data_IF_843350380145
#
_entry.id   IF_843350380145
#
_cell.length_a   1.000
_cell.length_b   1.000
_cell.length_c   1.000
_cell.angle_alpha   90.00
_cell.angle_beta   90.00
_cell.angle_gamma   90.00
#
_symmetry.space_group_name_H-M   'P 1'
#
loop_
_entity.id
_entity.type
_entity.pdbx_description
1 polymer ?
#
# COMPACT_ATOMS: atom_id res chain seq x y z
N UNK A 1 -44.64 -15.07 32.67
CA UNK A 1 -43.37 -15.13 32.01
C UNK A 1 -43.13 -14.18 30.74
N UNK A 2 -42.85 -13.22 31.12
CA UNK A 2 -43.03 -12.68 29.40
C UNK A 2 -41.38 -12.96 28.79
N UNK A 3 -41.67 -13.42 27.63
CA UNK A 3 -41.01 -13.32 26.81
C UNK A 3 -40.25 -12.08 26.18
N UNK A 4 -39.08 -12.02 26.63
CA UNK A 4 -38.23 -10.82 26.13
C UNK A 4 -38.11 -11.37 24.75
N UNK A 5 -38.82 -10.25 23.80
CA UNK A 5 -38.62 -10.38 22.73
C UNK A 5 -37.00 -9.76 22.26
N UNK A 6 -36.11 -10.80 21.24
CA UNK A 6 -34.62 -10.42 21.07
C UNK A 6 -34.73 -9.82 20.25
N UNK A 7 -34.60 -8.75 19.87
CA UNK A 7 -34.61 -7.81 18.41
C UNK A 7 -33.56 -8.18 17.34
N UNK A 8 -33.56 -8.25 16.62
CA UNK A 8 -33.02 -8.59 15.36
C UNK A 8 -31.65 -7.71 15.45
N UNK A 9 -30.20 -8.23 14.93
CA UNK A 9 -28.97 -7.87 15.35
C UNK A 9 -28.66 -7.20 13.51
N UNK A 10 -28.31 -6.12 13.96
CA UNK A 10 -28.28 -5.48 12.82
C UNK A 10 -26.19 -5.80 12.88
N UNK A 11 -25.77 -5.72 11.54
CA UNK A 11 -24.38 -6.16 10.93
C UNK A 11 -24.00 -4.59 10.73
N UNK A 12 -23.44 -3.88 11.40
CA UNK A 12 -23.08 -2.58 11.11
C UNK A 12 -21.16 -2.39 10.44
N UNK A 13 -21.03 -1.53 9.31
CA UNK A 13 -19.45 -0.95 9.05
C UNK A 13 -19.23 -0.13 9.24
N UNK A 14 -18.45 0.44 9.63
CA UNK A 14 -17.41 1.97 9.83
C UNK A 14 -16.71 1.56 9.28
N UNK A 15 -15.61 2.63 8.28
CA UNK A 15 -15.03 2.75 7.44
C UNK A 15 -14.34 4.30 7.93
N UNK A 16 -12.85 4.25 8.15
CA UNK A 16 -12.29 5.78 8.09
C UNK A 16 -11.17 5.23 7.25
N UNK A 17 -10.82 6.52 6.55
CA UNK A 17 -9.97 6.51 4.99
C UNK A 17 -9.10 8.06 5.47
N UNK A 18 -9.27 9.05 6.16
CA UNK A 18 -8.98 10.26 6.34
C UNK A 18 -8.29 10.80 7.76
N UNK A 19 -8.75 9.75 8.68
CA UNK A 19 -7.91 10.29 9.85
C UNK A 19 -6.65 10.39 9.99
N UNK A 20 -5.93 11.78 9.80
CA UNK A 20 -4.52 11.92 10.15
C UNK A 20 -4.40 11.71 11.25
N UNK A 21 -2.78 11.48 11.85
CA UNK A 21 -2.46 11.43 13.26
C UNK A 21 -2.83 12.69 14.09
N UNK A 22 -2.85 13.43 13.54
CA UNK A 22 -3.28 15.17 13.87
C UNK A 22 -4.77 15.46 14.32
N UNK A 23 -5.76 14.62 13.49
CA UNK A 23 -7.43 15.07 14.06
C UNK A 23 -7.50 13.82 15.05
N UNK A 24 -7.01 12.88 15.86
CA UNK A 24 -7.37 11.81 16.77
C UNK A 24 -8.58 11.73 16.73
N UNK A 25 -8.97 10.68 15.75
CA UNK A 25 -10.03 10.08 15.50
C UNK A 25 -10.29 8.85 16.98
N UNK A 26 -11.29 9.35 17.40
CA UNK A 26 -12.42 8.12 18.38
C UNK A 26 -13.10 7.09 18.21
N UNK A 27 -13.23 6.20 18.22
CA UNK A 27 -14.50 5.54 18.01
C UNK A 27 -14.66 4.89 19.77
N UNK A 28 -16.16 5.31 19.99
CA UNK A 28 -16.94 5.01 21.02
C UNK A 28 -18.20 3.97 20.32
N UNK A 29 -17.42 2.91 21.88
CA UNK A 29 -18.50 1.51 21.24
C UNK A 29 -19.75 2.03 21.50
N UNK A 30 -20.61 1.67 20.43
CA UNK A 30 -22.23 1.55 20.58
C UNK A 30 -22.59 0.96 21.33
N UNK A 31 -23.67 1.37 22.45
CA UNK A 31 -24.61 1.03 22.63
C UNK A 31 -25.30 -0.45 22.24
N UNK A 32 -25.14 -1.79 23.12
CA UNK A 32 -25.79 -2.96 22.85
C UNK A 32 -24.10 -3.26 22.06
N UNK A 33 -23.25 -3.00 21.80
CA UNK A 33 -22.30 -3.82 21.18
C UNK A 33 -21.05 -4.54 22.09
N UNK A 34 -20.68 -5.50 22.38
CA UNK A 34 -19.59 -6.69 22.66
C UNK A 34 -18.19 -7.02 22.05
N UNK A 35 -18.67 -6.94 20.73
CA UNK A 35 -17.22 -7.66 20.10
C UNK A 35 -17.69 -6.64 18.62
N UNK A 36 -15.86 -6.13 18.69
CA UNK A 36 -15.57 -5.63 16.90
C UNK A 36 -14.91 -6.75 16.14
N UNK A 37 -14.67 -6.80 14.96
CA UNK A 37 -14.03 -7.53 14.08
C UNK A 37 -12.71 -6.22 13.04
N UNK A 38 -12.05 -6.38 13.07
CA UNK A 38 -11.20 -5.11 12.77
C UNK A 38 -10.22 -5.42 11.63
N UNK A 39 -10.38 -4.13 10.75
CA UNK A 39 -9.12 -4.24 9.61
C UNK A 39 -8.08 -3.09 9.63
N UNK A 40 -6.95 -3.27 9.70
CA UNK A 40 -6.01 -2.11 9.88
C UNK A 40 -5.41 -2.29 8.73
N UNK A 41 -5.26 -1.23 7.70
CA UNK A 41 -4.09 -1.23 6.80
C UNK A 41 -2.97 0.07 6.61
N UNK A 42 -2.21 -0.29 6.82
CA UNK A 42 -1.07 0.94 7.25
C UNK A 42 -1.06 1.68 5.98
N UNK A 43 -0.54 2.63 5.37
CA UNK A 43 -0.06 3.47 4.62
C UNK A 43 1.26 2.78 3.71
N UNK A 44 1.07 2.25 2.43
CA UNK A 44 2.85 1.79 1.78
C UNK A 44 3.64 3.00 1.19
N UNK A 45 4.93 2.66 1.24
CA UNK A 45 6.29 3.29 1.36
C UNK A 45 5.69 4.05 -0.21
N UNK A 46 6.77 4.83 -0.33
CA UNK A 46 7.23 5.70 -2.20
C UNK A 46 7.78 4.89 -2.58
N UNK A 47 8.02 4.42 -4.12
CA UNK A 47 9.01 4.06 -4.31
C UNK A 47 10.48 5.13 -4.95
N UNK A 48 11.56 4.27 -4.74
CA UNK A 48 13.27 4.77 -5.07
C UNK A 48 13.13 5.86 -5.88
N UNK A 49 14.04 6.83 -6.21
CA UNK A 49 14.63 7.59 -6.71
C UNK A 49 15.59 6.68 -7.30
N UNK A 50 15.77 7.33 -8.93
CA UNK A 50 17.07 6.58 -9.78
C UNK A 50 18.14 7.35 -9.48
N UNK A 51 19.48 7.16 -9.98
CA UNK A 51 20.55 7.42 -10.03
C UNK A 51 21.23 7.18 -11.27
N UNK A 52 22.44 7.46 -11.44
CA UNK A 52 23.68 7.70 -12.49
C UNK A 52 23.74 5.92 -12.62
N UNK A 53 23.21 5.13 -11.78
CA UNK A 53 23.76 3.72 -11.78
C UNK A 53 23.13 2.75 -11.16
N UNK A 54 21.80 2.90 -10.68
CA UNK A 54 20.95 2.53 -10.27
C UNK A 54 19.29 2.86 -11.23
N UNK A 55 18.46 2.07 -10.98
CA UNK A 55 17.43 2.00 -11.28
C UNK A 55 16.87 2.22 -9.52
N UNK A 56 15.37 2.97 -9.76
CA UNK A 56 14.72 2.93 -7.78
C UNK A 56 13.75 1.73 -8.00
N UNK A 57 13.59 1.34 -6.47
CA UNK A 57 13.34 0.00 -6.23
C UNK A 57 11.75 0.81 -6.17
N UNK A 58 10.97 -0.21 -6.17
CA UNK A 58 9.52 -0.26 -5.59
C UNK A 58 9.31 0.14 -4.03
N UNK A 59 8.49 0.70 -3.66
CA UNK A 59 7.97 0.86 -2.08
C UNK A 59 7.96 -0.39 -1.41
N UNK A 60 7.51 -0.58 -0.52
CA UNK A 60 7.02 -1.96 -0.05
C UNK A 60 5.52 -1.27 0.51
N UNK A 61 4.56 -2.11 0.50
CA UNK A 61 3.24 -2.21 0.45
C UNK A 61 2.96 -1.71 2.48
N UNK A 62 1.96 -1.25 2.96
CA UNK A 62 1.43 -0.99 3.92
C UNK A 62 1.32 -2.61 4.74
N UNK A 63 1.31 -2.92 6.02
CA UNK A 63 0.78 -3.87 6.74
C UNK A 63 -0.39 -4.19 6.83
N UNK A 64 -0.80 -5.18 6.55
CA UNK A 64 -2.37 -6.06 7.04
C UNK A 64 -2.33 -6.40 8.11
N UNK A 65 -3.25 -5.99 9.43
CA UNK A 65 -3.65 -6.57 10.51
C UNK A 65 -4.92 -7.01 10.80
N UNK A 66 -5.56 -8.09 10.88
CA UNK A 66 -7.46 -8.24 10.86
C UNK A 66 -7.33 -9.02 12.33
N UNK A 67 -8.61 -8.87 13.17
CA UNK A 67 -8.46 -9.55 14.63
C UNK A 67 -9.95 -9.47 15.12
N UNK A 68 -10.43 -9.74 15.84
CA UNK A 68 -11.65 -9.69 16.72
C UNK A 68 -11.46 -9.83 18.40
N UNK A 69 -12.44 -8.52 19.03
CA UNK A 69 -11.64 -8.38 20.08
C UNK A 69 -13.23 -8.13 20.62
N UNK A 70 -13.31 -8.39 22.08
CA UNK A 70 -13.87 -8.07 23.41
C UNK A 70 -14.06 -6.26 23.29
N UNK A 71 -15.52 -5.65 23.37
CA UNK A 71 -15.52 -4.31 23.91
C UNK A 71 -16.64 -4.31 24.76
N UNK A 72 -16.65 -3.05 25.24
CA UNK A 72 -17.75 -2.41 26.28
C UNK A 72 -18.42 -1.32 25.78
N UNK A 73 -19.67 -1.35 25.84
CA UNK A 73 -20.41 -0.12 25.23
C UNK A 73 -20.10 1.55 26.03
N UNK A 74 -19.67 1.91 25.44
CA UNK A 74 -19.37 3.87 25.96
C UNK A 74 -17.67 3.54 26.26
N UNK A 75 -16.93 2.64 25.96
CA UNK A 75 -15.32 2.60 25.96
C UNK A 75 -15.14 3.27 24.28
N UNK A 76 -14.23 4.24 24.68
CA UNK A 76 -13.77 5.00 23.90
C UNK A 76 -12.06 4.53 23.17
N UNK A 77 -12.04 3.91 22.19
CA UNK A 77 -10.78 3.28 21.30
C UNK A 77 -10.19 4.48 20.51
N UNK A 78 -9.39 4.70 20.35
CA UNK A 78 -8.05 5.64 19.66
C UNK A 78 -8.23 4.78 18.13
N UNK A 79 -8.33 5.78 17.54
CA UNK A 79 -8.36 5.60 15.50
C UNK A 79 -7.45 6.62 14.97
N UNK A 80 -6.78 5.74 14.57
CA UNK A 80 -5.60 6.61 13.35
C UNK A 80 -5.33 5.54 11.84
N UNK A 81 -5.85 6.54 10.95
CA UNK A 81 -5.32 6.31 10.03
C UNK A 81 -4.02 6.35 9.41
N UNK A 82 -3.38 5.62 8.73
CA UNK A 82 -1.78 5.53 8.20
C UNK A 82 -2.04 6.52 6.96
N UNK A 83 -1.31 7.88 6.97
CA UNK A 83 -0.79 8.20 5.74
C UNK A 83 0.58 7.83 4.43
N UNK A 84 0.15 8.28 3.81
CA UNK A 84 1.50 7.76 3.11
C UNK A 84 2.70 7.27 3.84
N UNK A 85 3.45 6.08 4.22
CA UNK A 85 4.73 5.57 4.87
C UNK A 85 3.84 6.04 6.46
N UNK A 86 2.50 5.72 7.21
CA UNK A 86 1.76 5.98 8.35
C UNK A 86 1.52 4.45 8.84
N UNK A 87 1.61 4.74 10.13
CA UNK A 87 1.00 3.70 10.97
C UNK A 87 -0.13 3.78 10.81
N UNK A 88 -2.06 2.63 10.55
CA UNK A 88 -2.42 2.48 11.14
C UNK A 88 -3.21 2.07 12.45
N UNK A 89 -3.83 2.93 13.09
CA UNK A 89 -3.67 2.08 14.73
C UNK A 89 -5.77 2.12 15.29
N UNK A 90 -5.80 0.97 15.41
CA UNK A 90 -6.82 0.71 16.49
C UNK A 90 -6.80 0.77 18.21
N UNK A 91 -7.12 1.20 19.13
CA UNK A 91 -6.88 1.19 20.09
C UNK A 91 -5.28 1.02 20.62
N UNK A 92 -5.22 -0.51 21.01
CA UNK A 92 -3.37 -1.10 21.01
C UNK A 92 -2.97 -1.48 19.95
N UNK A 93 -3.71 -1.83 18.69
CA UNK A 93 -3.58 -2.62 17.72
C UNK A 93 -2.88 -1.68 16.57
N UNK A 94 -1.81 -2.29 15.73
CA UNK A 94 -1.26 -1.30 15.06
C UNK A 94 -0.54 -2.47 13.92
N UNK A 95 -0.98 -1.11 12.71
CA UNK A 95 -0.54 -2.30 11.45
C UNK A 95 0.87 -1.46 10.91
N UNK A 96 1.85 -1.77 10.40
CA UNK A 96 2.85 -1.09 10.45
C UNK A 96 3.12 -0.59 9.01
N UNK A 97 3.88 0.41 8.75
CA UNK A 97 3.90 1.05 7.28
C UNK A 97 5.03 0.58 6.78
N UNK A 98 5.14 -0.23 5.04
CA UNK A 98 6.37 -0.89 4.98
C UNK A 98 6.36 -2.36 5.15
N UNK A 99 5.27 -2.52 5.75
CA UNK A 99 5.38 -4.37 6.16
C UNK A 99 4.43 -5.45 5.72
N UNK A 100 3.77 -4.70 4.42
CA UNK A 100 2.77 -5.45 3.66
C UNK A 100 3.82 -6.12 2.71
N UNK A 101 3.14 -5.95 1.27
CA UNK A 101 3.99 -6.90 0.27
C UNK A 101 5.26 -6.02 0.02
N UNK A 102 6.56 -6.70 -0.41
CA UNK A 102 7.83 -6.14 -0.65
C UNK A 102 7.68 -5.26 -2.02
N UNK A 103 8.10 -4.69 -1.89
CA UNK A 103 8.51 -3.87 -3.23
C UNK A 103 9.64 -4.20 -3.93
N UNK A 104 9.35 -4.50 -5.37
CA UNK A 104 10.58 -4.77 -6.39
C UNK A 104 11.70 -4.40 -6.20
N UNK A 105 12.97 -5.08 -6.06
CA UNK A 105 14.69 -4.61 -6.04
C UNK A 105 14.93 -3.76 -6.58
N UNK A 106 15.23 -2.20 -6.93
CA UNK A 106 16.10 -1.93 -7.58
C UNK A 106 16.94 -2.72 -8.35
N UNK A 107 16.89 -2.18 -9.88
CA UNK A 107 17.95 -2.87 -10.66
C UNK A 107 19.58 -2.44 -10.50
N UNK A 108 20.93 -2.69 -9.56
CA UNK A 108 21.99 -2.21 -10.19
C UNK A 108 22.47 -2.71 -11.41
N UNK A 109 23.10 -1.83 -12.22
CA UNK A 109 23.91 -2.23 -13.50
C UNK A 109 25.49 -1.82 -13.33
N UNK A 110 26.09 -2.64 -13.40
CA UNK A 110 27.49 -2.44 -13.47
C UNK A 110 27.81 -2.22 -15.08
N UNK A 111 27.62 -1.93 -15.68
CA UNK A 111 27.98 -1.15 -17.00
C UNK A 111 27.33 -1.85 -18.20
N UNK A 112 27.36 -3.08 -19.08
CA UNK A 112 26.22 -3.59 -19.92
C UNK A 112 25.35 -3.72 -20.43
N UNK A 113 24.49 -4.95 -19.13
CA UNK A 113 23.70 -5.78 -19.30
C UNK A 113 22.19 -4.84 -19.08
N UNK A 114 21.67 -4.84 -19.92
CA UNK A 114 19.53 -4.11 -19.93
C UNK A 114 18.95 -5.18 -18.88
N UNK A 115 18.44 -4.77 -17.88
CA UNK A 115 17.74 -5.34 -17.64
C UNK A 115 16.36 -4.63 -16.60
N UNK A 116 15.69 -5.85 -17.29
CA UNK A 116 13.71 -5.51 -16.99
C UNK A 116 13.56 -4.85 -15.15
N UNK A 117 12.53 -4.45 -15.04
CA UNK A 117 12.38 -3.68 -13.57
C UNK A 117 11.45 -5.44 -12.75
N UNK A 118 12.22 -5.18 -11.47
CA UNK A 118 11.62 -6.43 -10.68
C UNK A 118 10.35 -5.94 -10.16
N UNK A 119 9.32 -6.84 -10.35
CA UNK A 119 8.09 -7.12 -9.79
C UNK A 119 7.82 -7.03 -8.23
N UNK A 120 6.47 -6.14 -7.91
CA UNK A 120 6.46 -5.89 -6.26
C UNK A 120 5.63 -7.58 -5.94
N UNK A 121 5.53 -7.48 -4.57
CA UNK A 121 4.52 -8.57 -3.97
C UNK A 121 3.11 -7.84 -3.83
N UNK A 122 2.31 -8.93 -3.90
CA UNK A 122 0.71 -9.02 -3.24
C UNK A 122 0.67 -8.87 -2.35
N UNK A 123 -0.65 -7.43 -2.06
CA UNK A 123 -0.98 -7.44 -0.68
C UNK A 123 -1.17 -8.98 0.14
N UNK A 124 -2.12 -8.53 1.34
CA UNK A 124 -3.54 -9.43 2.14
C UNK A 124 -4.33 -8.69 1.84
N UNK A 125 -5.57 -10.39 1.89
CA UNK A 125 -6.67 -9.95 2.10
C UNK A 125 -7.90 -9.83 3.28
N UNK A 126 -7.64 -8.64 3.48
CA UNK A 126 -8.92 -8.41 4.79
C UNK A 126 -9.39 -9.10 5.22
N UNK A 127 -10.10 -9.52 6.28
CA UNK A 127 -10.62 -10.12 7.44
C UNK A 127 -10.09 -12.06 6.39
N UNK A 128 -9.11 -12.07 5.99
CA UNK A 128 -8.85 -13.65 5.32
C UNK A 128 -10.49 -13.76 4.51
N UNK A 129 -10.11 -12.83 3.79
CA UNK A 129 -11.49 -12.87 2.44
C UNK A 129 -13.02 -13.70 2.81
N UNK A 130 -13.63 -13.28 4.00
CA UNK A 130 -14.32 -13.70 4.37
C UNK A 130 -15.49 -12.58 4.00
N UNK A 131 -15.35 -11.69 3.06
CA UNK A 131 -16.29 -10.34 2.85
C UNK A 131 -15.23 -10.20 1.52
N UNK A 132 -15.85 -11.34 0.40
CA UNK A 132 -15.14 -11.13 -0.91
C UNK A 132 -15.63 -10.02 -1.84
N UNK A 133 -16.96 -9.87 -2.03
CA UNK A 133 -18.02 -9.08 -2.44
C UNK A 133 -17.32 -7.55 -2.15
N UNK A 134 -17.35 -6.98 -0.74
CA UNK A 134 -17.23 -5.84 -0.38
C UNK A 134 -15.77 -5.61 -0.52
N UNK A 135 -14.69 -6.55 -0.31
CA UNK A 135 -13.06 -6.21 0.05
C UNK A 135 -12.83 -7.66 -1.38
N UNK A 136 -12.94 -7.15 -2.33
CA UNK A 136 -12.20 -8.38 -3.51
C UNK A 136 -11.19 -8.17 -3.74
N UNK A 137 -10.38 -7.33 -3.57
CA UNK A 137 -8.81 -6.86 -3.48
C UNK A 137 -8.00 -6.96 -2.18
N UNK A 138 -6.93 -7.67 -2.78
CA UNK A 138 -5.97 -7.76 -1.41
C UNK A 138 -5.21 -6.65 -1.51
N UNK A 139 -4.82 -5.68 -0.09
CA UNK A 139 -4.43 -4.59 0.25
C UNK A 139 -3.00 -4.39 0.58
N UNK A 140 -2.21 -3.17 0.58
CA UNK A 140 -0.91 -3.50 1.14
C UNK A 140 0.03 -4.30 0.20
N UNK A 141 -0.21 -3.85 -1.18
CA UNK A 141 0.60 -4.44 -2.07
C UNK A 141 1.73 -3.69 -2.38
N UNK A 142 3.25 -4.54 -2.69
CA UNK A 142 4.20 -3.58 -3.18
C UNK A 142 4.42 -3.02 -4.71
N UNK A 143 5.57 -1.91 -4.54
CA UNK A 143 5.64 -1.57 -6.18
C UNK A 143 6.73 -2.07 -6.88
N UNK A 144 6.52 -2.21 -7.88
CA UNK A 144 7.40 -2.68 -9.13
C UNK A 144 8.88 -2.03 -8.82
N UNK A 145 10.01 -2.39 -9.23
CA UNK A 145 10.98 -1.23 -9.46
C UNK A 145 11.19 -0.83 -10.57
N UNK A 146 12.01 0.63 -10.91
CA UNK A 146 12.18 0.85 -12.66
C UNK A 146 13.41 -0.48 -13.23
N UNK A 147 13.00 0.20 -14.92
CA UNK A 147 14.16 -0.87 -15.50
C UNK A 147 15.31 -0.08 -15.41
N UNK A 148 16.60 -0.60 -15.98
CA UNK A 148 17.78 -0.32 -15.92
C UNK A 148 18.60 -0.49 -17.43
N UNK A 149 18.59 0.91 -18.23
CA UNK A 149 19.48 -0.04 -19.79
C UNK A 149 20.24 1.19 -19.85
N UNK A 150 21.79 0.89 -19.99
CA UNK A 150 23.10 2.04 -20.07
C UNK A 150 23.69 1.19 -21.84
N UNK A 151 23.55 2.23 -22.57
CA UNK A 151 23.89 2.77 -23.73
C UNK A 151 23.49 1.57 -24.88
N UNK A 152 24.12 1.95 -26.34
CA UNK A 152 24.39 0.89 -27.34
C UNK A 152 22.65 0.42 -28.09
N UNK A 153 21.33 1.02 -27.60
CA UNK A 153 20.57 0.39 -28.80
C UNK A 153 19.75 -0.47 -28.43
N UNK A 154 19.58 -0.75 -26.92
CA UNK A 154 18.71 -1.93 -26.08
C UNK A 154 17.11 -2.10 -26.55
N UNK A 155 16.62 -0.92 -26.94
CA UNK A 155 15.38 -0.57 -27.08
C UNK A 155 14.58 -0.26 -26.18
N UNK A 156 13.59 -0.94 -25.78
CA UNK A 156 12.23 -0.27 -24.46
C UNK A 156 12.60 -1.61 -23.60
N UNK A 157 12.66 -1.42 -22.37
CA UNK A 157 13.15 -2.46 -21.25
C UNK A 157 11.42 -1.62 -20.43
N UNK A 158 10.74 -2.91 -19.71
CA UNK A 158 9.62 -2.66 -18.98
C UNK A 158 10.23 -2.44 -17.92
N UNK A 159 9.48 -1.88 -16.98
CA UNK A 159 9.52 -1.41 -15.47
C UNK A 159 8.55 -2.71 -14.94
N UNK A 160 9.17 -2.92 -13.51
CA UNK A 160 8.33 -3.96 -12.97
C UNK A 160 7.06 -3.97 -12.56
N UNK A 161 6.33 -4.97 -12.66
CA UNK A 161 4.84 -4.64 -12.35
C UNK A 161 4.66 -4.72 -11.03
N UNK A 162 3.64 -3.70 -10.41
CA UNK A 162 3.23 -3.75 -8.94
C UNK A 162 2.66 -4.80 -8.98
N UNK A 163 2.60 -5.24 -7.56
CA UNK A 163 1.40 -6.67 -7.07
C UNK A 163 0.16 -6.32 -7.29
N UNK A 164 -0.48 -7.37 -7.21
CA UNK A 164 -1.49 -6.95 -7.63
C UNK A 164 -2.57 -6.04 -7.12
N UNK A 165 -3.40 -5.63 -7.65
CA UNK A 165 -4.48 -4.43 -7.12
C UNK A 165 -4.26 -3.28 -5.64
N UNK A 166 -2.95 -2.76 -6.35
CA UNK A 166 -2.27 -1.59 -5.60
C UNK A 166 -0.90 -1.07 -5.64
N UNK A 167 -0.13 -1.60 -5.80
CA UNK A 167 1.47 -1.53 -6.06
C UNK A 167 1.43 -0.49 -7.37
N UNK A 168 2.01 0.49 -7.24
CA UNK A 168 2.40 0.80 -8.27
C UNK A 168 3.23 0.21 -9.70
N UNK A 169 3.37 -0.22 -10.92
CA UNK A 169 4.39 -0.36 -11.75
C UNK A 169 5.45 0.46 -11.68
N UNK A 170 6.41 -0.01 -12.19
CA UNK A 170 7.86 0.69 -11.76
C UNK A 170 7.91 1.56 -13.21
N UNK A 171 8.94 2.51 -13.24
CA UNK A 171 8.86 2.92 -14.93
C UNK A 171 10.16 1.90 -15.41
N UNK A 172 9.40 2.36 -17.18
CA UNK A 172 10.52 1.56 -18.09
C UNK A 172 11.70 2.48 -18.56
N UNK A 173 12.64 2.18 -19.42
CA UNK A 173 13.88 2.40 -19.61
C UNK A 173 14.15 2.39 -21.04
N UNK A 174 14.41 3.29 -22.13
CA UNK A 174 14.45 3.34 -23.61
C UNK A 174 15.73 4.19 -23.75
N UNK A 175 16.39 3.55 -24.60
CA UNK A 175 17.61 4.05 -24.57
C UNK A 175 18.00 4.10 -26.42
N UNK A 176 18.08 4.99 -26.91
CA UNK A 176 18.48 5.44 -28.72
C UNK A 176 19.56 6.32 -28.39
N UNK A 177 20.66 5.61 -29.50
CA UNK A 177 21.50 5.90 -29.64
C UNK A 177 21.73 8.19 -30.16
N UNK A 178 22.61 8.31 -29.44
CA UNK A 178 22.88 9.81 -29.30
C UNK A 178 21.38 10.74 -29.00
N UNK A 179 21.04 10.07 -28.27
CA UNK A 179 19.74 10.58 -27.33
C UNK A 179 19.69 11.07 -25.38
N UNK A 180 19.95 11.86 -25.05
CA UNK A 180 20.01 11.86 -23.59
C UNK A 180 18.59 11.94 -23.26
N UNK A 181 18.39 10.88 -22.64
CA UNK A 181 16.80 10.49 -21.70
C UNK A 181 17.30 10.09 -20.32
N UNK A 182 16.16 11.43 -20.07
CA UNK A 182 15.80 11.33 -18.26
C UNK A 182 15.18 9.98 -17.89
N UNK A 183 15.54 9.40 -16.61
CA UNK A 183 15.07 8.80 -15.87
C UNK A 183 13.72 9.04 -15.95
N UNK A 184 12.61 8.09 -16.32
CA UNK A 184 10.79 8.38 -16.03
C UNK A 184 10.75 7.95 -14.40
N UNK A 185 9.82 8.45 -14.40
CA UNK A 185 9.14 8.65 -12.76
C UNK A 185 8.60 7.50 -12.81
N UNK A 186 8.36 6.41 -11.63
CA UNK A 186 7.82 4.99 -11.18
C UNK A 186 6.08 5.79 -11.43
N UNK A 187 5.34 4.77 -11.29
CA UNK A 187 4.10 4.76 -11.21
C UNK A 187 3.47 4.90 -9.56
N UNK A 188 2.38 5.68 -9.22
CA UNK A 188 1.94 5.52 -8.72
C UNK A 188 1.14 4.60 -7.94
N UNK A 189 0.61 4.33 -6.32
CA UNK A 189 0.21 3.13 -6.19
C UNK A 189 -1.57 3.35 -6.14
N UNK A 190 -2.18 2.65 -6.02
CA UNK A 190 -3.57 3.18 -7.11
C UNK A 190 -4.67 2.46 -5.54
N UNK A 191 -4.47 2.00 -4.50
CA UNK A 191 -5.28 0.96 -3.18
C UNK A 191 -4.45 1.44 -2.32
N UNK A 192 -5.32 0.63 -1.17
CA UNK A 192 -5.05 1.02 0.12
C UNK A 192 -3.63 0.35 0.78
N UNK A 193 -2.64 1.11 1.13
CA UNK A 193 -1.58 0.35 1.77
C UNK A 193 -0.47 0.11 0.43
N UNK A 194 -1.03 0.82 -0.67
CA UNK A 194 -0.25 0.22 -2.18
C UNK A 194 0.94 0.91 -1.80
N UNK A 195 2.65 0.11 -2.30
CA UNK A 195 3.70 0.54 -2.21
C UNK A 195 3.72 1.05 -4.13
N UNK A 196 4.48 2.91 -4.06
CA UNK A 196 4.95 3.25 -4.85
C UNK A 196 6.05 2.53 -6.04
N UNK A 197 5.52 2.69 -7.36
CA UNK A 197 7.12 2.28 -8.56
C UNK A 197 8.17 2.94 -8.29
N UNK A 198 8.80 2.27 -8.96
CA UNK A 198 11.03 2.95 -8.50
C UNK A 198 10.83 3.75 -10.09
N UNK A 199 11.58 4.31 -10.41
CA UNK A 199 11.71 5.17 -11.02
C UNK A 199 13.07 4.12 -12.02
N UNK A 200 13.00 4.51 -13.37
CA UNK A 200 13.69 4.63 -14.04
C UNK A 200 15.18 5.15 -14.39
N UNK A 201 16.60 4.00 -14.55
CA UNK A 201 17.68 5.09 -14.63
C UNK A 201 17.52 6.13 -15.84
N UNK A 202 18.51 7.46 -15.49
CA UNK A 202 19.08 8.26 -16.66
C UNK A 202 19.98 8.00 -17.58
N UNK A 203 20.38 8.25 -18.27
CA UNK A 203 20.98 8.00 -19.62
C UNK A 203 22.66 8.61 -18.67
N UNK A 204 23.92 8.46 -19.37
CA UNK A 204 25.06 8.46 -18.84
C UNK A 204 25.64 10.09 -18.40
N UNK A 205 24.77 10.68 -19.15
CA UNK A 205 25.16 12.28 -19.24
C UNK A 205 25.14 13.37 -18.70
N UNK A 206 24.76 13.36 -17.42
CA UNK A 206 24.64 14.39 -15.96
C UNK A 206 22.79 14.28 -16.44
N UNK A 207 21.97 13.28 -16.93
CA UNK A 207 20.90 13.94 -17.15
C UNK A 207 19.88 13.56 -15.54
N UNK A 208 18.92 13.84 -15.43
CA UNK A 208 18.41 13.88 -14.50
C UNK A 208 17.98 12.70 -13.89
N UNK A 209 18.14 11.97 -13.09
CA UNK A 209 17.26 10.47 -12.31
C UNK A 209 15.44 10.61 -11.92
N UNK A 210 14.59 9.76 -12.73
CA UNK A 210 13.43 9.68 -12.59
C UNK A 210 13.24 9.61 -10.80
N UNK A 211 11.85 10.07 -10.48
CA UNK A 211 11.48 10.18 -9.11
C UNK A 211 10.80 8.74 -9.07
N UNK A 212 10.63 8.03 -7.75
CA UNK A 212 9.55 7.09 -7.81
C UNK A 212 7.88 7.42 -7.39
N UNK A 213 7.30 6.22 -7.86
CA UNK A 213 5.68 7.00 -7.49
C UNK A 213 5.54 6.67 -6.30
N UNK A 214 4.38 7.70 -5.84
CA UNK A 214 3.54 7.64 -4.44
C UNK A 214 3.45 6.50 -4.14
N UNK A 215 3.70 6.45 -2.82
CA UNK A 215 2.50 4.91 -2.35
C UNK A 215 1.34 5.45 -1.90
N UNK A 216 0.39 4.65 -1.29
CA UNK A 216 -1.49 5.04 -0.96
C UNK A 216 -1.34 4.75 0.31
N UNK A 217 -2.03 5.72 1.07
CA UNK A 217 -2.85 5.65 2.47
C UNK A 217 -3.35 4.06 2.90
N UNK A 218 -3.58 4.20 4.49
CA UNK A 218 -4.21 3.32 4.80
C UNK A 218 -5.39 3.46 4.87
N UNK A 219 -6.31 2.19 5.45
CA UNK A 219 -7.74 2.37 5.98
C UNK A 219 -7.85 1.64 7.05
N UNK A 220 -8.78 2.08 8.18
CA UNK A 220 -9.06 1.21 9.09
C UNK A 220 -10.73 0.70 8.81
N UNK A 221 -11.50 -0.20 9.92
CA UNK A 221 -12.29 -1.02 9.16
C UNK A 221 -13.15 -1.90 10.29
N UNK A 222 -13.91 -1.63 10.60
CA UNK A 222 -14.66 -1.62 11.59
C UNK A 222 -16.52 -2.66 11.82
N UNK A 223 -16.51 -4.05 11.64
CA UNK A 223 -17.35 -4.71 11.89
C UNK A 223 -18.12 -5.22 12.83
N UNK A 224 -18.99 -4.83 13.47
CA UNK A 224 -19.58 -5.17 14.58
C UNK A 224 -21.34 -5.61 14.60
N UNK A 225 -21.80 -6.48 15.25
CA UNK A 225 -23.29 -6.50 15.73
C UNK A 225 -23.93 -5.52 16.66
N UNK A 226 -24.89 -4.92 16.31
CA UNK A 226 -25.96 -3.65 17.01
C UNK A 226 -27.00 -4.27 17.04
N UNK A 227 -27.82 -4.34 17.95
CA UNK A 227 -29.08 -4.60 18.44
C UNK A 227 -30.00 -3.05 17.31
N UNK A 228 -30.96 -3.76 17.10
CA UNK A 228 -31.84 -3.07 16.73
C UNK A 228 -32.84 -2.36 17.07
#
# INVERSE_FOLDING_TARGET
>A
MMRRRMLPKVKIVEVFEELSPQDNGYWEVPDGVYEVEFALVAGGLNGGYSDIYNAGSGGNGGGVLTGTIPVNPGVTYRVVVGDIGGDSIFGIYQAIAGKGGIGGYGVEGDGYDPSPGNPGQDGSYVFNNKYPDRYPYPMGAGGGSGAYTRGWDFGFLSGGKGGNHGGGDGAGAEDIEGVIINGENGGNATYYGGGGGGASKASNDGSAGGRGGSGYRGIVILHYLKNG
#
